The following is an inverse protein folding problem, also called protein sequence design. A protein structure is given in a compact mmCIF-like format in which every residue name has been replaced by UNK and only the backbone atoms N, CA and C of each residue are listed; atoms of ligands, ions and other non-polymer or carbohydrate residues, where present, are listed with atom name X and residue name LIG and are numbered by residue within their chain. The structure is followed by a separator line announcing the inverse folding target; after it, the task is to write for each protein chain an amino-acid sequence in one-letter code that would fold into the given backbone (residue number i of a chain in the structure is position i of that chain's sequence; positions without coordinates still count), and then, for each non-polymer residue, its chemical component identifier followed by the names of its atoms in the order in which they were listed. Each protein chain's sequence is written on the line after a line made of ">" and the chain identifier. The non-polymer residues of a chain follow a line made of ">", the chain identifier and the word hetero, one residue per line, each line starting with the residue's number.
data_IF_930270282169
#
_entry.id   IF_930270282169
#
_cell.length_a   1.000
_cell.length_b   1.000
_cell.length_c   1.000
_cell.angle_alpha   90.00
_cell.angle_beta   90.00
_cell.angle_gamma   90.00
#
_symmetry.space_group_name_H-M   'P 1'
#
loop_
_entity.id
_entity.type
_entity.pdbx_description
1 polymer ?
#
# COMPACT_ATOMS: atom_id res chain seq x y z
N UNK A 1 -27.16 -14.84 -82.34
CA UNK A 1 -27.68 -14.02 -81.26
C UNK A 1 -27.90 -15.34 -80.22
N UNK A 2 -26.98 -15.07 -79.28
CA UNK A 2 -27.50 -15.21 -77.80
C UNK A 2 -25.83 -16.09 -77.25
N UNK A 3 -24.96 -14.20 -76.48
CA UNK A 3 -23.97 -14.40 -75.60
C UNK A 3 -24.17 -15.16 -74.66
N UNK A 4 -23.68 -15.80 -73.64
CA UNK A 4 -23.79 -15.69 -72.44
C UNK A 4 -22.21 -16.01 -71.81
N UNK A 5 -21.06 -15.52 -71.71
CA UNK A 5 -20.68 -15.25 -70.28
C UNK A 5 -20.04 -16.60 -69.30
N UNK A 6 -18.54 -15.97 -69.15
CA UNK A 6 -17.71 -16.81 -68.40
C UNK A 6 -17.52 -15.91 -67.22
N UNK A 7 -17.97 -16.82 -65.58
CA UNK A 7 -17.82 -16.74 -64.75
C UNK A 7 -16.56 -16.48 -63.80
N UNK A 8 -15.61 -15.32 -64.05
CA UNK A 8 -14.39 -15.43 -62.74
C UNK A 8 -15.40 -15.40 -61.59
N UNK A 9 -14.79 -16.20 -60.78
CA UNK A 9 -14.52 -16.44 -59.62
C UNK A 9 -13.85 -15.49 -58.74
N UNK A 10 -14.18 -14.24 -57.88
CA UNK A 10 -13.14 -13.77 -56.99
C UNK A 10 -12.38 -14.05 -56.11
N UNK A 11 -11.26 -14.71 -55.93
CA UNK A 11 -10.34 -14.81 -54.65
C UNK A 11 -11.36 -14.04 -53.39
N UNK A 12 -11.78 -14.17 -52.21
CA UNK A 12 -11.73 -13.45 -51.45
C UNK A 12 -10.55 -13.17 -50.54
N UNK A 13 -9.46 -12.40 -50.64
CA UNK A 13 -8.61 -12.13 -49.52
C UNK A 13 -9.53 -11.94 -48.26
N UNK A 14 -9.16 -12.47 -47.52
CA UNK A 14 -9.88 -12.65 -45.79
C UNK A 14 -9.01 -11.32 -45.18
N UNK A 15 -9.29 -10.25 -44.98
CA UNK A 15 -8.68 -9.27 -43.96
C UNK A 15 -8.75 -9.85 -43.10
N UNK A 16 -7.64 -10.32 -42.46
CA UNK A 16 -7.80 -10.44 -41.00
C UNK A 16 -7.81 -9.13 -40.20
N UNK A 17 -8.83 -9.06 -39.42
CA UNK A 17 -9.05 -7.71 -38.32
C UNK A 17 -8.05 -8.43 -37.47
N UNK A 18 -7.16 -7.36 -37.65
CA UNK A 18 -5.99 -7.24 -35.90
C UNK A 18 -7.40 -6.92 -35.19
N UNK A 19 -7.47 -7.42 -34.61
CA UNK A 19 -8.17 -7.43 -32.86
C UNK A 19 -7.17 -6.60 -32.12
N UNK A 20 -6.60 -5.91 -31.83
CA UNK A 20 -5.86 -5.05 -30.93
C UNK A 20 -6.09 -5.49 -29.63
N UNK A 21 -5.19 -6.39 -29.06
CA UNK A 21 -5.48 -6.89 -27.62
C UNK A 21 -5.89 -6.09 -26.28
N UNK A 22 -6.86 -6.01 -25.72
CA UNK A 22 -7.21 -4.59 -25.17
C UNK A 22 -6.66 -4.35 -23.76
N UNK A 23 -5.87 -2.67 -23.56
CA UNK A 23 -5.42 -2.25 -23.01
C UNK A 23 -5.24 -3.10 -21.17
N UNK A 24 -4.32 -3.49 -21.01
CA UNK A 24 -3.81 -3.99 -19.32
C UNK A 24 -4.10 -5.62 -19.68
N UNK A 25 -3.89 -6.52 -20.79
CA UNK A 25 -3.90 -7.66 -20.39
C UNK A 25 -2.81 -8.12 -19.55
N UNK A 26 -1.54 -7.74 -19.12
CA UNK A 26 -0.71 -7.98 -18.68
C UNK A 26 -0.90 -8.04 -17.02
N UNK A 27 -2.06 -7.44 -16.17
CA UNK A 27 -2.48 -7.61 -15.33
C UNK A 27 -3.85 -8.29 -14.76
N UNK A 28 -4.26 -8.98 -15.82
CA UNK A 28 -5.61 -9.72 -15.47
C UNK A 28 -5.11 -10.76 -14.99
N UNK A 29 -3.77 -11.05 -15.03
CA UNK A 29 -3.65 -12.73 -14.17
C UNK A 29 -2.73 -12.61 -12.92
N UNK A 30 -3.07 -13.36 -12.10
CA UNK A 30 -2.05 -13.40 -11.27
C UNK A 30 -0.91 -14.14 -11.08
N UNK A 31 -1.06 -15.20 -12.29
CA UNK A 31 0.17 -16.00 -11.56
C UNK A 31 1.73 -14.92 -12.75
N UNK A 32 2.85 -15.82 -11.86
CA UNK A 32 4.07 -15.32 -12.18
C UNK A 32 4.16 -14.78 -13.68
N UNK A 33 5.31 -14.12 -13.91
CA UNK A 33 5.39 -13.73 -15.38
C UNK A 33 6.66 -13.76 -15.72
N UNK A 34 7.55 -15.28 -16.20
CA UNK A 34 8.88 -14.64 -16.70
C UNK A 34 9.20 -13.95 -17.37
N UNK A 35 10.06 -13.83 -17.57
CA UNK A 35 10.45 -12.39 -18.50
C UNK A 35 12.35 -12.22 -18.21
N UNK A 36 12.67 -12.11 -19.56
CA UNK A 36 14.26 -11.62 -19.84
C UNK A 36 14.38 -10.07 -19.97
N UNK A 37 14.73 -8.99 -19.17
CA UNK A 37 15.57 -7.78 -19.49
C UNK A 37 17.09 -8.16 -19.56
N UNK A 38 17.22 -7.77 -21.41
CA UNK A 38 18.72 -7.55 -21.49
C UNK A 38 19.16 -6.06 -21.43
N UNK A 39 19.71 -5.42 -21.00
CA UNK A 39 20.02 -3.66 -21.07
C UNK A 39 21.87 -3.76 -20.59
N UNK A 40 22.34 -2.76 -21.12
CA UNK A 40 23.46 -2.42 -20.04
C UNK A 40 22.92 -1.81 -18.86
N UNK A 41 23.12 -3.25 -18.10
CA UNK A 41 22.57 -2.73 -16.55
C UNK A 41 23.74 -1.82 -15.77
N UNK A 42 25.15 -2.22 -16.05
CA UNK A 42 26.04 -2.04 -15.10
C UNK A 42 25.95 -0.58 -15.23
N UNK A 43 25.96 0.32 -16.73
CA UNK A 43 26.05 1.50 -17.27
C UNK A 43 24.61 2.44 -16.31
N UNK A 44 23.92 1.35 -16.54
CA UNK A 44 22.51 1.91 -15.85
C UNK A 44 22.24 2.43 -14.12
N UNK A 45 23.46 1.35 -13.81
CA UNK A 45 23.21 1.72 -12.18
C UNK A 45 24.44 2.60 -11.70
N UNK A 46 25.42 2.48 -12.29
CA UNK A 46 26.78 3.89 -12.30
C UNK A 46 26.22 5.06 -12.53
N UNK A 47 25.44 5.43 -13.38
CA UNK A 47 24.91 6.92 -13.93
C UNK A 47 23.55 6.96 -13.19
N UNK A 48 22.88 5.96 -13.75
CA UNK A 48 20.78 6.43 -13.44
C UNK A 48 20.70 6.73 -11.78
N UNK A 49 21.84 6.35 -10.79
CA UNK A 49 21.68 6.81 -9.51
C UNK A 49 21.54 7.79 -9.13
N UNK A 50 22.84 9.07 -9.99
CA UNK A 50 22.73 10.13 -9.89
C UNK A 50 22.21 11.41 -10.60
N UNK A 51 21.76 10.46 -12.34
CA UNK A 51 21.17 11.22 -13.14
C UNK A 51 19.65 10.09 -13.55
N UNK A 52 18.54 10.71 -12.61
CA UNK A 52 16.94 9.96 -12.84
C UNK A 52 16.54 9.81 -14.29
N UNK A 53 17.12 11.13 -15.50
CA UNK A 53 16.71 10.97 -16.69
C UNK A 53 17.72 10.32 -17.08
N UNK A 54 18.81 9.77 -16.82
CA UNK A 54 19.60 8.82 -17.84
C UNK A 54 19.44 7.42 -17.76
N UNK A 55 18.99 6.87 -19.29
CA UNK A 55 18.42 5.42 -19.44
C UNK A 55 19.29 5.07 -20.32
N UNK A 56 19.22 3.74 -20.57
CA UNK A 56 19.52 2.28 -21.83
C UNK A 56 18.70 1.70 -22.55
N UNK A 57 19.02 1.51 -23.77
CA UNK A 57 18.13 0.87 -24.55
C UNK A 57 18.29 -0.59 -24.12
N UNK A 58 17.26 -1.40 -24.13
CA UNK A 58 17.18 -2.58 -23.71
C UNK A 58 16.27 -3.66 -24.70
N UNK A 59 15.80 -4.69 -24.34
CA UNK A 59 15.37 -5.96 -25.09
C UNK A 59 14.26 -6.54 -24.26
N UNK A 60 12.96 -6.52 -23.81
CA UNK A 60 12.15 -7.61 -22.69
C UNK A 60 12.05 -9.07 -24.06
N UNK A 61 12.10 -9.88 -23.24
CA UNK A 61 11.71 -10.92 -24.10
C UNK A 61 11.35 -12.13 -22.86
N UNK A 62 9.48 -12.59 -24.10
CA UNK A 62 8.70 -13.73 -22.10
C UNK A 62 8.35 -14.87 -23.49
N UNK A 63 8.26 -15.93 -23.17
CA UNK A 63 6.66 -16.48 -23.51
C UNK A 63 5.62 -16.49 -23.25
N UNK A 64 5.15 -16.28 -24.25
CA UNK A 64 3.40 -15.90 -24.15
C UNK A 64 2.72 -17.56 -23.67
N UNK A 65 1.65 -17.47 -22.39
CA UNK A 65 1.27 -18.67 -22.38
C UNK A 65 0.22 -19.15 -23.42
N UNK A 66 -0.49 -18.31 -24.07
CA UNK A 66 -1.72 -18.57 -24.56
C UNK A 66 -1.36 -19.17 -26.04
N UNK A 67 -0.18 -18.82 -26.41
CA UNK A 67 0.10 -19.23 -28.16
C UNK A 67 1.47 -19.98 -28.09
N UNK A 68 2.41 -20.14 -26.86
CA UNK A 68 3.28 -20.85 -26.63
C UNK A 68 4.76 -19.79 -27.28
N UNK A 69 4.46 -18.99 -27.82
CA UNK A 69 5.55 -18.05 -28.56
C UNK A 69 6.57 -17.57 -28.08
N UNK A 70 7.73 -17.55 -28.51
CA UNK A 70 8.60 -16.27 -27.79
C UNK A 70 8.35 -14.88 -28.37
N UNK A 71 8.01 -14.12 -27.56
CA UNK A 71 8.12 -12.94 -27.82
C UNK A 71 9.10 -11.87 -27.67
N UNK A 72 9.04 -11.18 -28.41
CA UNK A 72 10.24 -9.86 -28.14
C UNK A 72 10.55 -8.74 -28.14
N UNK A 73 10.02 -7.77 -27.31
CA UNK A 73 9.78 -6.37 -27.07
C UNK A 73 11.58 -5.56 -27.34
N UNK A 74 11.89 -4.87 -28.75
CA UNK A 74 12.75 -4.44 -28.63
C UNK A 74 13.03 -3.08 -28.58
N UNK A 75 13.94 -2.55 -28.70
CA UNK A 75 14.39 -0.61 -28.46
C UNK A 75 13.29 -0.34 -27.25
N UNK A 76 13.38 -0.90 -25.93
CA UNK A 76 12.42 -0.57 -24.96
C UNK A 76 13.79 0.68 -24.12
N UNK A 77 13.18 1.60 -23.56
CA UNK A 77 14.24 2.61 -22.90
C UNK A 77 14.02 1.96 -21.48
N UNK A 78 14.89 1.58 -20.72
CA UNK A 78 14.96 1.31 -19.14
C UNK A 78 15.80 2.48 -18.49
N UNK A 79 15.22 2.79 -17.01
CA UNK A 79 15.81 3.71 -16.69
C UNK A 79 15.59 3.09 -14.95
N UNK A 80 16.30 3.55 -13.88
CA UNK A 80 16.56 3.51 -12.28
C UNK A 80 15.14 4.33 -12.10
N UNK A 81 14.56 4.07 -10.78
CA UNK A 81 13.31 4.47 -10.26
C UNK A 81 13.39 4.65 -8.53
N UNK A 82 12.74 5.49 -8.44
CA UNK A 82 12.59 5.80 -6.78
C UNK A 82 12.97 6.78 -6.21
N UNK A 83 13.08 7.20 -5.22
CA UNK A 83 13.60 8.04 -4.29
C UNK A 83 14.75 7.99 -3.35
N UNK A 84 14.07 6.92 -2.45
CA UNK A 84 14.73 6.06 -1.26
C UNK A 84 15.91 4.91 -1.67
N UNK A 85 14.98 4.32 -2.69
CA UNK A 85 14.89 2.91 -3.50
C UNK A 85 16.33 3.07 -4.31
N UNK A 86 16.90 4.33 -4.68
CA UNK A 86 17.79 4.63 -5.79
C UNK A 86 19.11 4.71 -4.64
N UNK A 87 19.34 4.77 -3.38
CA UNK A 87 20.60 4.87 -2.40
C UNK A 87 20.65 3.54 -2.07
N UNK A 88 22.31 2.87 -2.38
CA UNK A 88 22.61 1.75 -2.22
C UNK A 88 22.60 1.14 -0.96
N UNK A 89 22.95 1.72 0.15
CA UNK A 89 22.43 1.51 1.69
C UNK A 89 20.37 0.89 1.89
N UNK A 90 19.70 1.15 0.92
CA UNK A 90 18.45 0.66 1.00
C UNK A 90 17.93 -0.50 -0.35
N UNK A 91 18.79 -0.28 -1.14
CA UNK A 91 18.68 -1.31 -1.97
C UNK A 91 19.69 -1.37 -2.92
N UNK A 92 20.18 -2.58 -3.01
CA UNK A 92 22.05 -2.72 -3.64
C UNK A 92 21.68 -2.83 -5.49
N UNK A 93 20.37 -3.71 -5.20
CA UNK A 93 19.82 -3.59 -7.02
C UNK A 93 18.58 -2.53 -7.51
N UNK A 94 18.85 -1.57 -8.36
CA UNK A 94 17.85 -0.34 -7.78
C UNK A 94 16.44 -0.87 -8.72
N UNK A 95 15.28 -0.64 -8.15
CA UNK A 95 13.75 -0.34 -8.71
C UNK A 95 14.07 -0.03 -10.11
N UNK A 96 13.19 -0.34 -11.02
CA UNK A 96 13.23 -0.16 -12.60
C UNK A 96 11.88 0.18 -13.31
N UNK A 97 12.25 1.15 -14.27
CA UNK A 97 11.05 1.81 -14.62
C UNK A 97 11.51 1.38 -16.51
N UNK A 98 10.57 0.55 -17.37
CA UNK A 98 10.68 0.05 -18.38
C UNK A 98 9.46 1.45 -19.14
N UNK A 99 10.15 2.34 -20.25
CA UNK A 99 9.57 2.89 -21.09
C UNK A 99 9.15 2.39 -22.66
N UNK A 100 8.00 2.51 -23.32
CA UNK A 100 7.98 1.96 -24.30
C UNK A 100 7.89 2.83 -25.77
N UNK A 101 9.08 2.90 -26.29
CA UNK A 101 9.44 4.02 -27.11
C UNK A 101 8.27 4.16 -28.23
N UNK A 102 8.09 3.02 -29.04
CA UNK A 102 6.90 3.03 -30.08
C UNK A 102 5.84 1.92 -29.78
N UNK A 103 4.85 2.19 -29.29
CA UNK A 103 3.45 1.38 -29.63
C UNK A 103 3.83 0.33 -30.64
N UNK A 104 4.28 0.11 -31.98
CA UNK A 104 4.26 -0.78 -32.91
C UNK A 104 5.08 -1.92 -31.73
N UNK A 105 6.62 -1.49 -30.89
CA UNK A 105 7.22 -2.92 -31.07
C UNK A 105 6.63 -3.61 -29.70
N UNK A 106 5.37 -3.10 -29.61
CA UNK A 106 4.72 -4.15 -28.09
C UNK A 106 3.33 -4.43 -28.83
N UNK A 107 3.11 -3.76 -29.68
CA UNK A 107 0.91 -3.77 -30.33
C UNK A 107 0.76 -5.36 -30.53
N UNK A 108 1.44 -6.45 -30.72
CA UNK A 108 1.31 -7.85 -30.99
C UNK A 108 1.83 -8.57 -29.35
N UNK A 109 1.63 -7.86 -28.42
CA UNK A 109 2.48 -8.31 -26.62
C UNK A 109 1.49 -7.74 -26.12
N UNK A 110 1.67 -8.60 -24.66
CA UNK A 110 0.54 -8.52 -23.25
C UNK A 110 0.96 -6.84 -23.29
N UNK A 111 1.96 -6.29 -23.57
CA UNK A 111 1.88 -4.77 -23.12
C UNK A 111 1.12 -3.68 -24.30
N UNK A 112 0.82 -4.40 -25.03
CA UNK A 112 -0.49 -3.55 -25.79
C UNK A 112 -1.40 -2.63 -25.11
N UNK A 113 -1.47 -1.35 -25.54
CA UNK A 113 -2.17 -0.55 -24.75
C UNK A 113 -0.82 0.31 -23.05
N UNK A 114 -0.09 -0.47 -23.30
CA UNK A 114 0.50 0.15 -21.83
C UNK A 114 1.84 1.10 -22.36
N UNK A 115 1.67 3.00 -21.78
CA UNK A 115 2.65 3.12 -22.42
C UNK A 115 4.51 3.41 -21.74
N UNK A 116 4.45 2.51 -20.17
CA UNK A 116 5.55 2.10 -19.47
C UNK A 116 5.12 1.31 -18.58
N UNK A 117 6.03 0.22 -18.28
CA UNK A 117 5.81 -0.42 -17.10
C UNK A 117 6.74 -0.17 -15.64
N UNK A 118 6.51 -0.50 -14.78
CA UNK A 118 7.54 -0.60 -13.43
C UNK A 118 8.01 -1.94 -12.69
N UNK A 119 9.11 -2.17 -12.54
CA UNK A 119 9.63 -3.02 -12.09
C UNK A 119 9.81 -2.64 -10.81
N UNK A 120 9.60 -3.34 -9.37
CA UNK A 120 9.22 -3.82 -8.03
C UNK A 120 11.08 -4.60 -8.04
N UNK A 121 11.87 -4.63 -8.10
CA UNK A 121 13.31 -5.50 -7.97
C UNK A 121 13.44 -6.25 -6.80
N UNK A 122 13.88 -7.08 -6.73
CA UNK A 122 14.16 -7.61 -5.37
C UNK A 122 15.11 -7.20 -4.22
N UNK A 123 15.33 -5.59 -4.85
CA UNK A 123 16.07 -4.32 -4.02
C UNK A 123 17.85 -4.79 -3.37
N UNK A 124 17.86 -6.42 -3.05
CA UNK A 124 18.99 -6.86 -2.37
C UNK A 124 18.89 -8.07 -2.21
N UNK A 125 20.00 -8.69 -1.68
CA UNK A 125 20.31 -10.29 -1.07
C UNK A 125 20.28 -10.53 0.31
N UNK A 126 19.44 -9.86 1.09
CA UNK A 126 19.25 -9.59 2.24
C UNK A 126 18.75 -11.59 2.44
N UNK A 127 19.43 -12.40 3.51
CA UNK A 127 18.44 -13.93 4.04
C UNK A 127 17.31 -13.78 4.33
N UNK A 128 16.60 -14.04 3.98
CA UNK A 128 14.68 -15.06 5.14
C UNK A 128 14.41 -13.01 5.57
N UNK A 129 14.03 -12.96 6.55
CA UNK A 129 13.27 -11.38 7.28
C UNK A 129 13.85 -10.60 7.66
N UNK A 130 15.28 -10.50 7.23
CA UNK A 130 16.11 -9.50 7.87
C UNK A 130 15.87 -8.14 6.62
N UNK A 131 15.45 -7.22 7.56
CA UNK A 131 15.11 -5.82 7.54
C UNK A 131 16.32 -4.98 7.56
N UNK A 132 16.79 -3.61 6.55
CA UNK A 132 16.93 -2.25 6.39
C UNK A 132 17.35 -1.69 7.13
N UNK A 133 18.00 -1.15 8.23
CA UNK A 133 18.37 -0.65 9.21
C UNK A 133 17.39 0.67 9.76
N UNK A 134 17.39 1.60 8.69
CA UNK A 134 17.02 2.70 8.56
C UNK A 134 15.64 2.66 8.47
N UNK A 135 14.82 2.08 7.35
CA UNK A 135 13.58 2.24 7.00
C UNK A 135 13.03 0.96 6.76
N UNK A 136 13.60 -0.23 7.15
CA UNK A 136 13.18 -2.01 7.81
C UNK A 136 12.28 -2.26 6.28
N UNK A 137 13.24 -2.23 5.11
CA UNK A 137 12.78 -2.87 4.04
C UNK A 137 13.24 -4.15 3.86
N UNK A 138 12.20 -5.28 3.71
CA UNK A 138 12.41 -6.29 3.53
C UNK A 138 13.63 -6.71 1.58
N UNK A 139 14.97 -6.41 1.99
CA UNK A 139 15.89 -5.92 0.61
C UNK A 139 15.79 -7.62 0.34
N UNK A 140 14.88 -8.52 -0.38
CA UNK A 140 14.91 -9.50 -1.06
C UNK A 140 14.48 -9.95 -2.59
N UNK A 141 14.37 -11.10 -2.45
CA UNK A 141 13.23 -11.32 -3.55
C UNK A 141 11.93 -12.04 -3.14
N UNK A 142 11.55 -12.07 -1.89
CA UNK A 142 10.33 -12.23 -1.74
C UNK A 142 9.60 -11.09 -1.19
N UNK A 143 10.09 -9.78 -1.17
CA UNK A 143 9.67 -8.62 -0.97
C UNK A 143 8.53 -7.95 -1.87
N UNK A 144 9.05 -7.87 -3.36
CA UNK A 144 8.04 -7.82 -4.72
C UNK A 144 6.92 -8.31 -4.78
N UNK A 145 7.51 -9.85 -4.10
CA UNK A 145 5.70 -11.05 -4.81
C UNK A 145 4.94 -10.27 -3.55
N UNK A 146 5.50 -10.67 -2.63
CA UNK A 146 4.27 -9.56 -1.39
C UNK A 146 3.87 -8.66 -1.46
N UNK A 147 4.61 -7.46 -2.28
CA UNK A 147 3.85 -6.49 -2.74
C UNK A 147 3.18 -6.44 -3.17
N UNK A 148 3.29 -7.34 -4.64
CA UNK A 148 2.12 -7.68 -5.27
C UNK A 148 0.88 -7.95 -5.03
N UNK A 149 0.72 -9.08 -4.24
CA UNK A 149 -0.55 -9.30 -3.35
C UNK A 149 -0.91 -8.24 -2.81
N UNK A 150 -0.37 -7.56 -2.14
CA UNK A 150 -0.77 -6.12 -1.55
C UNK A 150 -1.71 -5.65 -2.70
N UNK A 151 -1.27 -4.84 -3.78
CA UNK A 151 -2.02 -4.07 -4.46
C UNK A 151 -2.95 -5.07 -5.16
N UNK A 152 -2.98 -6.33 -5.29
CA UNK A 152 -4.13 -6.88 -5.50
C UNK A 152 -5.44 -7.20 -4.53
N UNK A 153 -4.90 -7.57 -3.45
CA UNK A 153 -6.10 -7.28 -2.49
C UNK A 153 -6.57 -6.12 -2.30
N UNK A 154 -6.08 -4.79 -2.24
CA UNK A 154 -6.51 -3.43 -2.51
C UNK A 154 -7.46 -3.53 -3.66
N UNK A 155 -7.34 -3.53 -5.01
CA UNK A 155 -7.86 -3.87 -5.86
C UNK A 155 -9.37 -4.42 -5.44
N UNK A 156 -9.54 -5.45 -4.96
CA UNK A 156 -10.70 -6.82 -4.58
C UNK A 156 -11.07 -6.24 -3.63
N UNK A 157 -10.54 -5.58 -2.81
CA UNK A 157 -11.36 -4.64 -1.49
C UNK A 157 -12.11 -3.50 -2.38
N UNK A 158 -11.86 -2.84 -3.41
CA UNK A 158 -12.57 -1.87 -4.34
C UNK A 158 -11.99 -1.13 -3.68
N UNK A 159 -10.47 -0.66 -3.46
CA UNK A 159 -10.06 0.59 -2.92
C UNK A 159 -8.87 1.41 -4.54
N UNK A 160 -8.57 2.04 -4.67
CA UNK A 160 -8.15 2.87 -5.92
C UNK A 160 -6.45 2.33 -5.61
N UNK A 161 -6.00 1.39 -6.78
CA UNK A 161 -4.67 1.39 -6.11
C UNK A 161 -4.01 1.53 -7.77
N UNK A 162 -2.82 1.20 -8.00
CA UNK A 162 -2.20 0.52 -8.86
C UNK A 162 -1.58 -1.23 -9.23
N UNK A 163 -2.31 -1.52 -10.35
CA UNK A 163 -1.88 -3.10 -11.00
C UNK A 163 -0.79 -3.75 -10.78
N UNK A 164 -0.50 -4.70 -10.06
CA UNK A 164 0.83 -5.47 -9.93
C UNK A 164 0.40 -6.50 -10.52
N UNK A 165 1.57 -7.70 -10.94
CA UNK A 165 1.57 -8.98 -11.51
C UNK A 165 2.88 -9.21 -10.70
N UNK A 166 2.87 -10.36 -10.46
CA UNK A 166 4.29 -11.02 -9.72
C UNK A 166 5.28 -11.39 -11.14
N UNK A 167 6.70 -11.46 -10.88
CA UNK A 167 7.04 -11.76 -11.71
C UNK A 167 8.33 -12.43 -11.79
N UNK A 168 9.05 -13.52 -12.18
CA UNK A 168 10.34 -13.88 -12.70
C UNK A 168 11.10 -13.40 -13.48
N UNK A 169 12.17 -12.54 -13.43
CA UNK A 169 13.42 -11.90 -14.10
C UNK A 169 14.25 -12.32 -14.06
N UNK A 170 15.06 -12.62 -15.48
CA UNK A 170 16.52 -12.74 -15.79
C UNK A 170 16.85 -11.60 -16.41
N UNK A 171 17.57 -10.94 -15.61
CA UNK A 171 18.67 -9.77 -15.56
C UNK A 171 19.74 -9.86 -16.61
N UNK A 172 19.99 -9.72 -18.12
CA UNK A 172 21.15 -10.04 -18.53
C UNK A 172 21.87 -8.44 -18.90
N UNK A 173 23.19 -8.16 -18.16
CA UNK A 173 23.97 -7.20 -18.59
C UNK A 173 24.28 -7.35 -19.86
N UNK A 174 24.07 -6.59 -20.45
CA UNK A 174 24.38 -6.12 -22.36
C UNK A 174 26.00 -6.25 -22.17
N UNK A 175 26.88 -7.20 -22.26
CA UNK A 175 28.70 -7.11 -22.58
C UNK A 175 29.25 -7.39 -21.55
N UNK A 176 28.31 -7.84 -20.38
CA UNK A 176 29.03 -8.50 -19.59
C UNK A 176 29.45 -10.10 -19.92
N UNK A 177 30.69 -10.72 -18.86
CA UNK A 177 30.55 -12.47 -19.17
C UNK A 177 29.38 -13.03 -18.21
N UNK A 178 29.12 -12.61 -17.46
CA UNK A 178 28.78 -13.00 -16.06
C UNK A 178 26.93 -13.53 -16.61
N UNK A 179 26.98 -15.01 -15.15
CA UNK A 179 25.73 -15.30 -15.78
C UNK A 179 24.36 -14.71 -15.75
N UNK A 180 23.03 -14.61 -16.23
CA UNK A 180 22.08 -13.71 -15.83
C UNK A 180 21.51 -14.07 -14.01
N UNK A 181 21.35 -12.55 -14.18
CA UNK A 181 20.36 -12.52 -12.43
C UNK A 181 19.28 -12.88 -12.29
N UNK A 182 19.07 -14.20 -11.88
CA UNK A 182 17.26 -14.54 -12.19
C UNK A 182 16.87 -14.43 -10.75
N UNK A 183 15.63 -13.88 -10.50
CA UNK A 183 15.68 -12.69 -9.09
C UNK A 183 13.90 -12.76 -9.46
N UNK A 184 12.78 -13.00 -8.13
CA UNK A 184 11.33 -12.81 -8.25
C UNK A 184 11.53 -11.06 -8.06
N UNK A 185 10.53 -10.48 -8.96
CA UNK A 185 9.99 -9.18 -9.32
C UNK A 185 8.48 -8.89 -8.85
N UNK A 186 8.24 -7.41 -9.50
CA UNK A 186 6.66 -7.05 -9.57
C UNK A 186 6.88 -6.38 -10.63
N UNK A 187 5.97 -6.67 -11.71
CA UNK A 187 4.98 -5.50 -12.78
C UNK A 187 4.48 -4.98 -12.06
N UNK A 188 4.46 -3.28 -12.14
CA UNK A 188 3.24 -2.47 -11.81
C UNK A 188 3.21 -1.47 -12.65
N UNK A 189 1.84 -1.13 -12.65
CA UNK A 189 1.26 -0.28 -13.61
C UNK A 189 1.61 1.37 -13.53
N UNK A 190 2.13 1.63 -14.59
CA UNK A 190 2.53 2.95 -14.65
C UNK A 190 1.45 4.03 -14.25
N UNK A 191 2.25 5.38 -13.59
CA UNK A 191 1.49 6.35 -13.15
C UNK A 191 0.28 7.02 -13.97
N UNK A 192 0.93 6.79 -15.23
CA UNK A 192 0.18 7.24 -16.79
C UNK A 192 -1.25 6.54 -17.27
N UNK A 193 -0.97 5.02 -17.33
CA UNK A 193 -1.73 4.10 -17.52
C UNK A 193 -3.05 4.28 -16.32
N UNK A 194 -2.72 4.03 -15.32
CA UNK A 194 -3.68 4.34 -14.07
C UNK A 194 -4.35 5.48 -13.95
N UNK A 195 -3.62 6.37 -14.93
CA UNK A 195 -4.84 7.48 -15.09
C UNK A 195 -5.50 7.60 -16.12
N UNK A 196 -4.99 6.90 -17.09
CA UNK A 196 -6.18 6.94 -18.04
C UNK A 196 -7.47 6.01 -17.84
N UNK A 197 -7.03 4.42 -16.88
CA UNK A 197 -7.64 3.97 -16.16
C UNK A 197 -8.88 4.26 -14.95
N UNK A 198 -8.30 5.24 -14.74
CA UNK A 198 -9.46 6.00 -13.68
C UNK A 198 -9.92 7.33 -14.61
N UNK A 199 -10.33 7.37 -16.08
CA UNK A 199 -10.52 8.38 -16.57
C UNK A 199 -9.92 10.00 -16.01
N UNK A 200 -8.65 10.03 -15.67
CA UNK A 200 -8.31 10.47 -14.57
C UNK A 200 -7.53 11.78 -15.75
N UNK A 201 -8.01 13.22 -15.25
CA UNK A 201 -7.58 14.57 -16.66
C UNK A 201 -6.35 15.03 -15.80
N UNK A 202 -5.71 14.97 -14.41
CA UNK A 202 -4.75 15.14 -13.71
C UNK A 202 -4.10 14.92 -12.42
N UNK A 203 -3.02 15.56 -11.84
CA UNK A 203 -3.09 14.94 -10.34
C UNK A 203 -2.99 16.39 -9.43
N UNK A 204 -3.86 16.70 -8.27
CA UNK A 204 -3.25 17.65 -7.24
C UNK A 204 -1.36 17.33 -6.64
N UNK A 205 -0.95 18.11 -7.06
CA UNK A 205 0.67 18.13 -6.69
C UNK A 205 1.40 18.50 -4.93
N UNK A 206 1.53 17.33 -4.46
CA UNK A 206 1.46 18.01 -3.14
C UNK A 206 1.49 19.20 -2.77
N UNK A 207 2.09 20.08 -3.26
CA UNK A 207 2.59 21.82 -2.84
C UNK A 207 0.81 22.44 -3.20
N UNK A 208 0.07 21.68 -3.95
CA UNK A 208 -1.36 22.42 -4.03
C UNK A 208 -2.40 21.34 -3.39
N UNK A 209 -2.13 20.25 -2.58
CA UNK A 209 -3.05 19.20 -1.71
C UNK A 209 -3.45 20.30 -0.34
N UNK A 210 -4.16 20.90 0.26
CA UNK A 210 -4.98 21.17 1.18
C UNK A 210 -5.12 20.17 1.79
N UNK A 211 -6.59 19.33 1.54
CA UNK A 211 -6.77 18.46 2.92
C UNK A 211 -7.72 17.21 2.40
N UNK A 212 -7.73 16.36 2.99
CA UNK A 212 -8.74 15.35 2.52
C UNK A 212 -10.27 15.36 2.06
N UNK A 213 -10.51 16.64 3.40
CA UNK A 213 -11.93 16.53 3.33
C UNK A 213 -12.23 17.99 2.14
N UNK A 214 -11.81 18.63 1.70
CA UNK A 214 -11.81 19.87 0.63
C UNK A 214 -11.65 19.16 -0.81
N UNK A 215 -11.03 18.16 -0.62
CA UNK A 215 -10.27 17.37 -2.05
C UNK A 215 -11.16 15.78 -2.65
N UNK A 216 -11.19 15.12 -1.91
CA UNK A 216 -11.77 13.74 -1.64
C UNK A 216 -13.10 13.30 -1.48
N UNK A 217 -13.82 12.41 -1.26
CA UNK A 217 -14.98 12.27 -1.33
C UNK A 217 -15.09 11.69 -0.24
N UNK A 218 -15.54 11.96 1.08
CA UNK A 218 -15.48 10.99 2.47
C UNK A 218 -15.35 9.92 2.62
N UNK A 219 -16.15 8.94 1.82
CA UNK A 219 -16.39 7.44 1.71
C UNK A 219 -15.06 7.41 0.87
N UNK A 220 -14.42 7.66 0.08
CA UNK A 220 -13.17 7.32 -0.48
C UNK A 220 -11.73 7.52 0.18
N UNK A 221 -11.81 9.03 0.93
CA UNK A 221 -11.00 8.66 2.38
C UNK A 221 -10.85 8.00 3.00
N UNK A 222 -12.62 7.53 3.51
CA UNK A 222 -12.84 6.76 4.97
C UNK A 222 -12.17 5.15 4.26
N UNK A 223 -12.39 4.63 2.83
CA UNK A 223 -11.81 3.20 2.21
C UNK A 223 -10.40 3.35 2.36
N UNK A 224 -10.13 4.08 2.32
CA UNK A 224 -8.35 4.74 2.20
C UNK A 224 -7.91 4.26 3.85
N UNK A 225 -7.99 4.70 4.08
CA UNK A 225 -7.23 4.75 5.85
C UNK A 225 -7.94 2.84 6.43
N UNK A 226 -9.08 2.96 5.94
CA UNK A 226 -9.29 1.44 6.13
C UNK A 226 -8.54 -0.05 5.42
N UNK A 227 -8.16 0.59 4.48
CA UNK A 227 -7.30 -0.03 3.54
C UNK A 227 -5.76 -0.10 3.99
N UNK A 228 -5.20 1.31 4.15
CA UNK A 228 -3.87 1.51 5.02
C UNK A 228 -3.98 0.47 6.24
N UNK A 229 -4.94 0.67 7.50
CA UNK A 229 -4.82 -0.09 8.17
C UNK A 229 -4.98 -1.37 7.94
N UNK A 230 -6.20 -2.33 7.29
CA UNK A 230 -5.87 -3.24 6.63
C UNK A 230 -4.50 -4.25 6.87
N UNK A 231 -3.58 -3.47 6.07
CA UNK A 231 -2.19 -4.05 5.69
C UNK A 231 -1.55 -3.49 6.21
N UNK A 232 -1.56 -3.08 7.42
CA UNK A 232 -0.53 -2.21 8.56
C UNK A 232 0.09 -1.32 7.95
N UNK A 233 0.04 -0.40 6.76
CA UNK A 233 0.97 0.53 6.13
C UNK A 233 1.23 1.87 7.47
N UNK A 234 2.48 2.40 7.60
CA UNK A 234 2.91 3.31 8.03
C UNK A 234 3.92 4.31 6.61
N UNK A 235 4.04 3.90 6.04
CA UNK A 235 4.73 4.71 4.73
C UNK A 235 3.97 5.42 3.84
N UNK A 236 3.02 6.10 4.72
CA UNK A 236 1.82 7.01 3.80
C UNK A 236 1.34 7.99 4.63
N UNK A 237 1.35 9.36 4.03
CA UNK A 237 0.05 10.77 4.90
C UNK A 237 -0.53 10.93 4.04
N UNK A 238 -1.81 11.33 4.88
CA UNK A 238 -2.75 12.53 3.74
C UNK A 238 -3.30 13.57 5.41
N UNK A 239 -2.84 14.60 4.78
CA UNK A 239 -3.72 15.61 5.75
C UNK A 239 -5.14 15.74 5.53
N UNK A 240 -5.84 14.72 6.66
CA UNK A 240 -7.03 14.49 6.85
C UNK A 240 -8.17 15.95 6.87
N UNK A 241 -7.30 17.32 7.37
CA UNK A 241 -8.30 18.53 7.43
C UNK A 241 -7.30 19.25 7.98
N UNK A 242 -7.03 20.56 7.76
CA UNK A 242 -6.38 21.80 7.81
C UNK A 242 -5.49 21.45 8.82
N UNK A 243 -5.45 21.16 10.18
CA UNK A 243 -4.48 21.10 11.30
C UNK A 243 -4.12 19.97 11.60
N UNK A 244 -4.43 18.86 10.85
CA UNK A 244 -3.88 17.35 10.97
C UNK A 244 -2.47 17.28 10.99
N UNK A 245 -1.81 16.74 11.77
CA UNK A 245 -0.65 16.76 12.09
C UNK A 245 -0.02 14.94 12.01
N UNK A 246 -1.19 13.97 12.00
CA UNK A 246 -1.24 12.43 12.17
C UNK A 246 -0.33 12.11 10.90
N UNK A 247 0.80 11.72 11.25
CA UNK A 247 1.94 11.60 9.95
C UNK A 247 2.76 12.01 9.09
N UNK A 248 1.85 13.69 8.76
CA UNK A 248 2.26 14.58 7.95
C UNK A 248 3.24 15.43 9.17
N UNK A 249 3.76 15.56 7.85
CA UNK A 249 4.83 17.20 8.34
C UNK A 249 4.25 18.08 7.88
N UNK A 250 4.46 19.41 8.34
CA UNK A 250 4.17 20.57 7.37
C UNK A 250 4.41 20.67 6.04
N UNK A 251 5.61 19.77 5.56
CA UNK A 251 6.15 19.84 4.49
C UNK A 251 5.99 18.89 3.22
N UNK A 252 4.84 17.58 3.81
CA UNK A 252 4.57 16.79 3.15
C UNK A 252 3.32 16.49 3.69
N UNK A 253 1.96 17.11 3.35
CA UNK A 253 0.83 17.16 3.50
C UNK A 253 -0.10 15.80 2.50
N UNK A 254 0.94 15.07 1.79
CA UNK A 254 0.14 14.02 1.62
C UNK A 254 1.75 13.66 0.17
N UNK A 255 1.86 12.02 0.99
CA UNK A 255 3.37 10.68 0.53
C UNK A 255 2.55 9.58 0.60
N UNK A 256 2.93 8.74 -0.30
CA UNK A 256 2.66 7.61 -1.35
C UNK A 256 0.93 7.27 -1.59
N UNK A 257 0.41 8.48 -1.44
CA UNK A 257 -1.06 8.52 -2.10
C UNK A 257 -1.23 9.41 -3.09
N UNK A 258 -1.95 9.41 -4.49
CA UNK A 258 -1.63 10.25 -5.66
C UNK A 258 -3.43 11.16 -5.46
N UNK A 259 -3.39 12.30 -5.92
CA UNK A 259 -4.81 12.62 -5.91
C UNK A 259 -5.10 13.53 -6.95
N UNK A 260 -5.80 11.93 -7.78
CA UNK A 260 -6.16 11.89 -9.13
C UNK A 260 -7.44 12.55 -9.18
N UNK A 261 -7.31 14.05 -10.59
CA UNK A 261 -8.59 14.54 -10.74
C UNK A 261 -9.50 14.31 -11.35
N UNK A 262 -10.77 14.36 -11.48
CA UNK A 262 -11.47 14.10 -12.51
C UNK A 262 -12.42 14.80 -12.76
N UNK A 263 -12.98 14.66 -14.50
CA UNK A 263 -13.61 15.83 -15.07
C UNK A 263 -15.29 15.78 -14.03
N UNK A 264 -15.20 14.71 -13.67
CA UNK A 264 -16.70 14.83 -13.05
C UNK A 264 -17.14 15.10 -11.52
N UNK A 265 -15.50 15.84 -10.69
CA UNK A 265 -15.72 16.33 -9.23
C UNK A 265 -14.88 15.93 -8.51
N UNK A 266 -14.85 15.34 -7.22
CA UNK A 266 -13.20 15.76 -6.76
C UNK A 266 -12.39 14.66 -6.65
N UNK A 267 -11.28 15.03 -6.69
CA UNK A 267 -10.24 13.93 -6.16
C UNK A 267 -10.66 12.58 -6.35
N UNK A 268 -9.72 11.56 -6.71
CA UNK A 268 -9.60 10.16 -6.52
C UNK A 268 -8.01 9.76 -5.54
N UNK A 269 -8.54 9.44 -4.31
CA UNK A 269 -6.87 9.07 -3.31
C UNK A 269 -6.78 7.83 -4.04
N UNK A 270 -5.51 7.38 -4.62
CA UNK A 270 -5.27 6.43 -5.33
C UNK A 270 -3.71 6.02 -4.20
N UNK A 271 -4.02 4.90 -3.11
CA UNK A 271 -2.59 4.63 -2.84
C UNK A 271 -1.49 4.08 -3.24
N UNK A 272 -0.51 3.59 -2.98
CA UNK A 272 1.01 3.06 -3.42
C UNK A 272 2.04 3.09 -2.50
N UNK A 273 2.75 2.07 -3.04
CA UNK A 273 4.20 2.07 -2.40
C UNK A 273 4.24 1.63 -0.98
N UNK A 274 4.00 -0.15 -1.40
CA UNK A 274 3.07 -0.79 -0.12
C UNK A 274 4.96 -1.93 0.36
N UNK A 275 6.14 -1.88 0.16
CA UNK A 275 7.27 -2.41 -0.06
C UNK A 275 7.73 -2.01 1.69
N UNK A 276 7.26 -1.32 2.81
CA UNK A 276 7.11 -1.47 4.11
C UNK A 276 5.54 -1.51 4.69
N UNK A 277 5.02 -2.04 4.11
CA UNK A 277 3.49 -2.47 4.92
C UNK A 277 3.54 -3.81 5.54
N UNK A 278 3.54 -3.54 7.18
CA UNK A 278 3.45 -5.00 7.51
C UNK A 278 2.77 -6.22 6.99
N UNK A 279 1.99 -5.84 6.20
CA UNK A 279 1.70 -7.16 5.50
C UNK A 279 3.28 -8.03 4.59
N UNK A 280 3.57 -7.09 4.32
CA UNK A 280 5.57 -7.04 3.29
C UNK A 280 6.41 -7.85 4.49
N UNK A 281 6.82 -6.68 5.26
CA UNK A 281 7.91 -6.58 5.99
C UNK A 281 7.39 -7.60 7.36
N UNK A 282 6.23 -7.57 7.52
CA UNK A 282 6.11 -8.34 9.63
C UNK A 282 5.99 -6.92 10.35
N UNK A 283 6.58 -6.43 10.67
CA UNK A 283 6.33 -5.02 11.48
C UNK A 283 7.40 -4.23 11.27
N UNK A 284 6.87 -2.73 11.59
CA UNK A 284 7.89 -1.64 11.86
C UNK A 284 8.93 -1.42 12.84
N UNK A 285 9.95 -0.98 12.37
CA UNK A 285 11.16 -0.75 13.42
C UNK A 285 11.35 0.43 14.46
N UNK A 286 9.43 1.11 14.54
CA UNK A 286 8.74 1.95 15.39
C UNK A 286 7.88 1.39 16.55
N UNK A 287 7.65 0.45 16.17
CA UNK A 287 6.11 -0.36 16.90
C UNK A 287 6.72 -0.32 18.25
N UNK A 288 7.83 -0.60 18.80
CA UNK A 288 8.34 -0.26 20.05
C UNK A 288 8.19 1.03 20.64
N UNK A 289 8.43 2.00 20.10
CA UNK A 289 8.58 3.33 20.54
C UNK A 289 7.17 4.02 20.52
N UNK A 290 6.03 3.31 19.99
CA UNK A 290 4.78 4.32 20.36
C UNK A 290 3.72 3.20 20.70
N UNK A 291 3.70 2.02 20.72
CA UNK A 291 2.29 1.14 21.16
C UNK A 291 2.65 -0.16 22.16
N UNK A 292 1.48 0.58 23.18
CA UNK A 292 1.52 -0.93 24.35
C UNK A 292 1.67 -1.93 23.87
N UNK A 293 2.48 -3.18 24.41
CA UNK A 293 2.02 -4.93 23.64
C UNK A 293 1.14 -5.26 24.44
N UNK A 294 0.98 -4.39 25.97
CA UNK A 294 -0.21 -5.26 26.78
C UNK A 294 -1.68 -4.71 26.51
N UNK A 295 -1.57 -3.93 25.88
CA UNK A 295 -3.13 -3.18 25.13
C UNK A 295 -4.22 -4.76 24.86
N UNK A 296 -3.60 -5.17 24.08
CA UNK A 296 -4.53 -6.36 24.11
C UNK A 296 -3.71 -7.63 24.24
N UNK A 297 -4.83 -9.01 24.44
CA UNK A 297 -4.53 -9.90 25.49
C UNK A 297 -3.26 -10.85 24.45
N UNK A 298 -3.31 -10.72 23.46
CA UNK A 298 -2.26 -12.06 22.41
C UNK A 298 -0.76 -11.08 22.66
N UNK A 299 -1.07 -9.67 22.78
CA UNK A 299 0.03 -9.11 22.78
C UNK A 299 0.72 -9.21 20.93
N UNK A 300 -0.11 -9.22 20.15
CA UNK A 300 0.07 -9.48 18.83
C UNK A 300 0.47 -7.80 18.83
N UNK A 301 1.91 -7.85 17.96
CA UNK A 301 2.17 -6.55 16.98
C UNK A 301 1.37 -6.32 16.01
N UNK A 302 0.71 -7.04 15.13
CA UNK A 302 -0.39 -7.22 13.86
C UNK A 302 -1.43 -6.56 14.45
N UNK A 303 -1.71 -7.16 15.47
CA UNK A 303 -3.25 -6.91 16.18
C UNK A 303 -3.00 -5.63 16.49
N UNK A 304 -2.51 -5.22 17.01
CA UNK A 304 -2.37 -4.02 17.63
C UNK A 304 -2.03 -2.71 16.88
N UNK A 305 -0.74 -2.84 15.92
CA UNK A 305 -0.97 -1.96 14.69
C UNK A 305 -2.10 -1.84 13.94
N UNK A 306 -2.90 -2.78 13.73
CA UNK A 306 -3.83 -3.20 12.52
C UNK A 306 -5.00 -2.05 13.39
N UNK A 307 -5.78 -2.63 15.12
CA UNK A 307 -6.23 -1.79 15.90
C UNK A 307 -6.21 -1.00 15.61
N UNK A 308 -4.99 -0.01 16.35
CA UNK A 308 -4.62 1.20 16.35
C UNK A 308 -4.69 2.22 14.89
N UNK A 309 -4.56 1.80 13.95
CA UNK A 309 -5.00 2.43 12.70
C UNK A 309 -6.45 2.51 12.53
N UNK A 310 -7.07 1.32 12.56
CA UNK A 310 -8.95 1.32 12.55
C UNK A 310 -9.11 2.15 13.11
N UNK A 311 -8.92 2.25 14.59
CA UNK A 311 -9.58 2.93 16.20
C UNK A 311 -9.24 4.75 15.90
N UNK A 312 -7.89 4.97 14.90
CA UNK A 312 -7.63 6.05 14.59
C UNK A 312 -8.51 6.98 13.95
N UNK A 313 -9.08 6.08 13.21
CA UNK A 313 -10.52 6.34 11.84
C UNK A 313 -11.68 6.90 12.50
N UNK A 314 -12.12 7.12 13.89
CA UNK A 314 -13.27 7.23 14.94
C UNK A 314 -12.74 8.69 15.33
N UNK A 315 -11.10 9.27 15.21
CA UNK A 315 -10.76 10.55 15.33
C UNK A 315 -11.48 11.59 14.29
N UNK A 316 -11.45 10.80 12.86
CA UNK A 316 -11.15 11.91 11.77
C UNK A 316 -12.67 11.76 10.88
N UNK A 317 -13.40 10.82 11.16
CA UNK A 317 -14.45 10.42 10.31
C UNK A 317 -15.97 10.29 11.04
N UNK A 318 -17.15 10.68 10.58
CA UNK A 318 -18.87 10.65 11.41
C UNK A 318 -18.98 9.28 11.54
N UNK A 319 -19.59 8.90 12.48
CA UNK A 319 -20.25 7.10 12.89
C UNK A 319 -20.82 6.82 11.47
N UNK A 320 -21.73 7.51 10.77
CA UNK A 320 -22.36 7.41 9.27
C UNK A 320 -21.19 7.01 8.44
N UNK A 321 -20.01 7.29 8.25
CA UNK A 321 -19.56 7.35 7.15
C UNK A 321 -18.63 6.13 7.79
N UNK A 322 -17.96 6.01 9.19
CA UNK A 322 -17.66 4.64 9.37
C UNK A 322 -18.51 3.65 9.49
N UNK A 323 -19.46 3.46 9.16
CA UNK A 323 -20.68 2.39 9.39
C UNK A 323 -20.99 1.75 7.80
N UNK A 324 -21.10 3.02 7.16
CA UNK A 324 -20.62 2.65 5.58
C UNK A 324 -19.95 2.01 5.10
N UNK A 325 -18.58 2.28 5.40
CA UNK A 325 -17.16 2.05 4.98
C UNK A 325 -16.52 0.68 5.61
N UNK A 326 -17.24 0.32 6.88
CA UNK A 326 -17.07 -1.00 7.68
C UNK A 326 -18.45 -2.16 6.65
N UNK A 327 -19.19 -1.44 6.37
CA UNK A 327 -20.14 -2.60 5.23
C UNK A 327 -19.63 -2.64 4.33
N UNK A 328 -19.29 -2.07 3.70
CA UNK A 328 -18.77 -2.59 2.39
C UNK A 328 -17.38 -3.33 2.20
N UNK A 329 -16.20 -3.33 3.30
CA UNK A 329 -15.27 -4.03 3.77
C UNK A 329 -15.86 -5.49 4.18
N UNK A 330 -16.89 -5.51 4.54
CA UNK A 330 -17.49 -6.59 5.44
C UNK A 330 -18.15 -7.39 4.14
N UNK A 331 -18.47 -6.43 3.25
CA UNK A 331 -19.29 -7.41 1.99
C UNK A 331 -17.90 -7.98 0.86
N UNK A 332 -16.75 -7.61 0.97
CA UNK A 332 -15.47 -7.84 0.80
C UNK A 332 -15.10 -8.68 1.28
N UNK A 333 -15.23 -9.40 2.24
CA UNK A 333 -14.23 -10.22 3.07
C UNK A 333 -13.97 -11.99 2.69
N UNK A 334 -15.16 -12.21 2.03
CA UNK A 334 -14.85 -13.49 1.00
C UNK A 334 -13.96 -13.66 -0.06
N UNK A 335 -14.04 -12.41 -1.15
CA UNK A 335 -13.24 -11.91 -2.00
C UNK A 335 -11.87 -11.84 -1.75
N UNK A 336 -11.27 -11.04 -0.59
CA UNK A 336 -10.26 -10.63 0.01
C UNK A 336 -9.23 -12.16 0.93
N UNK A 337 -10.40 -13.49 1.90
CA UNK A 337 -9.32 -14.21 1.81
C UNK A 337 -9.43 -15.22 0.42
N UNK A 338 -10.48 -15.35 -0.60
CA UNK A 338 -10.10 -15.88 -1.97
C UNK A 338 -9.14 -15.63 -2.65
N UNK A 339 -8.07 -14.03 -2.75
CA UNK A 339 -7.44 -13.75 -3.44
C UNK A 339 -5.79 -13.93 -2.40
N UNK A 340 -6.34 -14.14 -0.91
CA UNK A 340 -5.43 -14.68 0.03
C UNK A 340 -4.80 -16.58 -0.46
N UNK A 341 -5.76 -17.06 -0.30
CA UNK A 341 -6.18 -18.86 -0.93
C UNK A 341 -5.44 -18.81 -1.97
N UNK A 342 -5.67 -17.39 -3.79
CA UNK A 342 -5.64 -18.00 -4.55
C UNK A 342 -4.10 -17.86 -4.81
N UNK A 343 -3.64 -16.70 -4.02
CA UNK A 343 -2.11 -16.35 -4.56
C UNK A 343 -1.03 -16.97 -3.92
N UNK A 344 0.31 -16.97 -4.94
CA UNK A 344 1.51 -17.77 -4.24
C UNK A 344 2.04 -16.96 -3.40
N UNK A 345 2.12 -17.21 -2.33
CA UNK A 345 3.34 -16.23 -1.17
C UNK A 345 4.15 -17.34 -0.80
N UNK A 346 5.27 -17.07 -0.11
CA UNK A 346 6.41 -17.68 0.81
C UNK A 346 5.25 -17.88 2.58
N UNK A 347 5.62 -18.74 2.73
CA UNK A 347 5.02 -18.98 3.98
C UNK A 347 4.91 -18.42 5.07
N UNK A 348 5.94 -17.49 5.45
CA UNK A 348 5.86 -16.06 5.92
C UNK A 348 5.14 -15.28 5.92
N UNK A 349 5.15 -15.01 4.13
CA UNK A 349 4.05 -14.05 3.41
C UNK A 349 3.10 -14.12 4.05
N UNK A 350 2.43 -15.33 3.75
CA UNK A 350 1.21 -16.05 3.65
C UNK A 350 0.84 -16.22 4.98
N UNK A 351 1.00 -16.57 5.96
CA UNK A 351 1.24 -15.99 7.51
C UNK A 351 0.92 -14.53 7.81
N UNK A 352 1.87 -13.80 7.47
CA UNK A 352 1.52 -12.45 7.92
C UNK A 352 0.19 -11.79 6.91
N UNK A 353 0.10 -12.05 5.94
CA UNK A 353 -1.43 -11.52 5.32
C UNK A 353 -2.98 -12.63 5.77
N UNK A 354 -2.41 -13.98 6.28
CA UNK A 354 -3.57 -14.12 7.00
C UNK A 354 -3.87 -13.50 8.76
N UNK A 355 -2.55 -13.02 9.14
CA UNK A 355 -2.69 -12.22 10.32
C UNK A 355 -3.36 -10.71 10.52
N UNK A 356 -3.08 -10.07 9.15
CA UNK A 356 -3.56 -8.70 9.13
C UNK A 356 -4.78 -8.97 8.73
N UNK A 357 -5.38 -9.64 7.74
CA UNK A 357 -6.64 -9.79 7.29
C UNK A 357 -7.52 -10.19 8.84
N UNK A 358 -7.19 -11.36 9.10
CA UNK A 358 -8.15 -11.58 10.62
C UNK A 358 -8.09 -10.10 11.73
N UNK A 359 -6.64 -9.45 11.76
CA UNK A 359 -6.65 -8.26 12.90
C UNK A 359 -8.04 -7.91 12.51
N UNK A 360 -8.09 -6.88 11.27
CA UNK A 360 -8.89 -6.04 10.91
C UNK A 360 -10.19 -6.56 10.59
N UNK A 361 -10.51 -7.46 10.39
CA UNK A 361 -12.15 -8.31 10.05
C UNK A 361 -12.44 -8.22 11.78
N UNK A 362 -11.52 -8.74 12.88
CA UNK A 362 -11.62 -9.23 13.79
C UNK A 362 -12.07 -7.54 15.01
N UNK A 363 -11.23 -6.54 14.21
CA UNK A 363 -11.27 -5.14 14.98
C UNK A 363 -12.97 -4.61 13.87
N UNK A 364 -13.22 -4.84 12.76
CA UNK A 364 -14.70 -4.02 12.53
C UNK A 364 -15.85 -5.21 12.54
N UNK A 365 -15.56 -6.33 12.97
CA UNK A 365 -16.65 -6.98 12.55
C UNK A 365 -18.36 -6.81 13.47
N UNK A 366 -17.54 -6.44 14.65
CA UNK A 366 -19.12 -6.33 15.72
C UNK A 366 -18.88 -4.83 16.15
N UNK A 367 -19.69 -4.35 16.24
CA UNK A 367 -19.89 -2.61 17.20
C UNK A 367 -19.25 -2.68 18.54
N UNK A 368 -19.34 -3.89 19.31
CA UNK A 368 -17.83 -3.51 20.10
C UNK A 368 -16.96 -3.86 20.09
N UNK A 369 -16.30 -4.53 19.36
CA UNK A 369 -15.13 -4.45 18.68
C UNK A 369 -14.49 -3.08 18.05
N UNK A 370 -15.33 -3.19 17.00
CA UNK A 370 -15.09 -1.18 16.25
C UNK A 370 -15.36 -0.01 16.82
N UNK A 371 -16.56 0.39 17.94
CA UNK A 371 -16.73 0.82 18.95
C UNK A 371 -16.36 0.69 20.28
N UNK A 372 -15.05 0.54 20.62
CA UNK A 372 -14.53 0.24 21.62
C UNK A 372 -14.62 1.59 22.73
N UNK A 373 -14.49 1.20 23.94
CA UNK A 373 -14.12 2.22 24.71
C UNK A 373 -13.37 3.21 24.39
N UNK A 374 -13.56 4.54 24.31
CA UNK A 374 -12.04 5.43 24.63
C UNK A 374 -12.29 7.13 25.40
N UNK A 375 -11.91 7.68 25.93
CA UNK A 375 -11.34 9.00 26.39
C UNK A 375 -12.47 9.48 25.90
N UNK A 376 -13.23 10.38 26.03
CA UNK A 376 -14.60 11.45 25.13
C UNK A 376 -14.34 12.46 25.91
N UNK A 377 -13.82 13.18 27.21
CA UNK A 377 -13.58 13.98 27.73
C UNK A 377 -12.57 15.24 27.44
N UNK A 378 -11.96 16.25 26.98
CA UNK A 378 -10.83 17.04 26.89
C UNK A 378 -10.40 17.18 27.79
N UNK A 379 -9.12 17.86 28.61
CA UNK A 379 -8.38 17.90 29.36
C UNK A 379 -8.63 16.12 30.20
N UNK A 380 -8.66 15.24 30.15
CA UNK A 380 -8.72 13.64 30.75
C UNK A 380 -7.08 13.75 31.25
N UNK A 381 -6.81 14.12 32.54
CA UNK A 381 -5.45 13.63 33.26
C UNK A 381 -4.91 12.14 33.38
N UNK A 382 -3.71 11.88 33.45
CA UNK A 382 -3.72 10.50 33.36
C UNK A 382 -2.77 10.40 35.12
N UNK A 383 -2.99 9.16 35.94
CA UNK A 383 -2.23 9.23 37.02
C UNK A 383 -1.63 7.77 37.34
N UNK A 384 -0.35 7.57 38.24
CA UNK A 384 -0.35 6.04 38.52
C UNK A 384 -1.24 5.61 40.34
N UNK A 385 -1.91 6.46 40.42
CA UNK A 385 -2.73 6.08 41.13
C UNK A 385 -3.67 6.67 41.42
N UNK A 386 -5.04 5.96 42.06
CA UNK A 386 -6.43 6.43 42.38
C UNK A 386 -7.07 7.46 42.69
N UNK A 387 -5.62 8.08 43.90
CA UNK A 387 -5.81 9.47 44.69
C UNK A 387 -5.45 10.55 43.91
N UNK A 388 -5.10 10.01 42.62
CA UNK A 388 -4.89 11.79 41.38
C UNK A 388 -3.05 12.06 42.36
N UNK A 389 -2.60 11.77 43.26
CA UNK A 389 -1.55 11.99 43.45
C UNK A 389 -0.21 12.13 43.12
N UNK A 390 -0.03 11.20 41.98
CA UNK A 390 0.95 11.34 40.73
C UNK A 390 0.56 11.28 39.35
N UNK A 391 1.47 12.01 39.10
CA UNK A 391 1.03 12.16 36.94
C UNK A 391 1.92 11.03 36.56
N UNK A 392 1.07 10.52 35.64
CA UNK A 392 2.15 9.41 34.62
C UNK A 392 2.52 9.56 33.95
N UNK A 393 2.40 11.34 33.40
CA UNK A 393 2.96 11.48 31.74
C UNK A 393 3.36 12.99 32.29
N UNK A 394 3.70 14.13 31.47
CA UNK A 394 4.49 15.26 31.54
C UNK A 394 3.32 15.96 32.84
N UNK A 395 3.97 17.06 33.23
CA UNK A 395 3.08 18.02 34.18
C UNK A 395 1.56 18.65 32.84
N UNK A 396 0.44 18.35 33.32
CA UNK A 396 -0.76 19.15 32.50
C UNK A 396 -0.75 18.54 31.45
N UNK A 397 0.03 17.32 31.48
CA UNK A 397 -0.62 16.15 29.97
C UNK A 397 -2.08 15.53 29.99
N UNK A 398 -2.55 15.54 29.29
CA UNK A 398 -3.85 14.96 28.48
C UNK A 398 -4.27 14.20 27.85
N UNK A 399 -5.06 13.11 27.72
CA UNK A 399 -5.28 12.38 27.06
C UNK A 399 -6.36 13.03 25.97
N UNK A 400 -5.65 12.82 24.35
CA UNK A 400 -6.59 13.41 23.78
C UNK A 400 -7.48 12.31 23.41
N UNK A 401 -8.99 13.26 22.83
CA UNK A 401 -10.89 12.42 23.21
C UNK A 401 -10.34 11.47 21.77
N UNK A 402 -11.00 10.15 21.75
CA UNK A 402 -11.21 8.91 21.11
C UNK A 402 -9.90 8.11 21.20
N UNK A 403 -8.92 8.22 21.90
CA UNK A 403 -7.91 7.64 22.48
C UNK A 403 -8.20 6.09 22.92
N UNK A 404 -8.37 4.68 22.27
CA UNK A 404 -9.36 3.42 22.91
C UNK A 404 -8.57 3.10 24.36
N UNK A 405 -9.32 2.37 25.21
CA UNK A 405 -9.17 2.60 26.77
C UNK A 405 -9.80 0.85 26.76
N UNK A 406 -8.54 -0.24 27.70
CA UNK A 406 -9.01 -0.89 28.37
C UNK A 406 -9.73 -1.21 29.41
N UNK A 407 -10.16 -1.41 30.76
CA UNK A 407 -10.81 -0.98 31.69
C UNK A 407 -10.02 -2.53 32.52
N UNK A 408 -9.49 -2.17 33.48
CA UNK A 408 -8.82 -3.34 34.16
C UNK A 408 -9.23 -3.27 36.00
N UNK A 409 -9.25 -2.48 36.22
CA UNK A 409 -10.30 -2.49 37.24
C UNK A 409 -10.62 -1.13 38.08
N UNK A 410 -11.28 -0.74 39.11
CA UNK A 410 -12.03 0.35 39.29
C UNK A 410 -11.72 0.37 41.16
N UNK A 411 -12.05 1.90 41.19
CA UNK A 411 -11.12 2.22 42.95
C UNK A 411 -11.99 4.02 43.13
N UNK A 412 -13.73 3.94 43.13
CA UNK A 412 -14.21 4.75 43.38
C UNK A 412 -14.72 5.30 41.92
N UNK A 413 -14.51 7.13 41.90
CA UNK A 413 -14.45 7.30 40.72
C UNK A 413 -13.35 7.21 39.41
N UNK A 414 -12.47 6.90 39.64
CA UNK A 414 -10.96 6.48 39.41
C UNK A 414 -11.44 4.84 38.48
N UNK A 415 -10.75 4.66 37.37
CA UNK A 415 -10.79 3.59 36.40
C UNK A 415 -9.19 3.09 36.27
N UNK A 416 -8.47 1.95 36.39
CA UNK A 416 -7.08 1.55 35.90
C UNK A 416 -7.73 1.13 34.55
N UNK A 417 -6.77 1.97 33.37
CA UNK A 417 -6.58 1.20 31.91
C UNK A 417 -5.65 1.11 31.75
N UNK A 418 -5.40 0.10 30.39
CA UNK A 418 -4.59 0.16 29.48
C UNK A 418 -5.15 1.79 28.31
N UNK A 419 -4.10 2.23 28.03
CA UNK A 419 -4.34 3.04 26.67
C UNK A 419 -3.82 2.61 25.09
N UNK A 420 -4.46 2.74 24.41
CA UNK A 420 -3.73 2.94 23.18
C UNK A 420 -3.45 4.34 22.54
N UNK A 421 -2.26 4.73 22.27
CA UNK A 421 -2.24 5.70 21.71
C UNK A 421 -1.94 6.04 20.59
N UNK A 422 -3.46 5.90 19.55
CA UNK A 422 -3.81 5.32 17.54
C UNK A 422 -3.23 6.75 17.21
N UNK A 423 -3.03 7.95 17.73
CA UNK A 423 -2.41 9.15 17.54
C UNK A 423 -1.60 9.59 17.68
N UNK A 424 -0.64 8.93 18.24
CA UNK A 424 0.89 8.93 18.66
C UNK A 424 1.18 10.53 19.03
N UNK A 425 0.42 10.59 20.35
CA UNK A 425 0.34 11.76 21.29
C UNK A 425 1.64 11.69 22.45
N UNK A 426 1.89 10.58 22.96
CA UNK A 426 3.43 10.09 23.64
C UNK A 426 4.22 9.27 22.38
N UNK A 427 4.29 9.47 21.09
CA UNK A 427 5.03 9.38 20.24
C UNK A 427 6.54 9.60 20.34
N UNK A 428 7.86 9.54 20.14
CA UNK A 428 8.91 10.19 20.00
C UNK A 428 8.66 11.43 19.14
N UNK A 429 8.98 12.73 20.05
CA UNK A 429 9.88 12.75 21.08
C UNK A 429 9.23 12.83 22.78
N UNK A 430 7.93 13.07 22.89
CA UNK A 430 7.17 13.37 23.84
C UNK A 430 7.18 12.47 24.53
N UNK A 431 7.16 10.73 24.75
CA UNK A 431 6.68 9.90 25.46
C UNK A 431 6.23 10.15 26.48
N UNK A 432 5.75 8.90 27.06
CA UNK A 432 4.66 8.63 28.35
C UNK A 432 4.67 7.27 28.40
N UNK A 433 6.24 6.78 29.43
CA UNK A 433 6.35 5.41 29.76
C UNK A 433 5.17 5.13 30.33
N UNK A 434 4.47 5.14 31.20
CA UNK A 434 3.34 4.64 32.01
C UNK A 434 2.68 4.11 31.22
N UNK A 435 1.84 5.15 30.04
CA UNK A 435 0.99 4.22 28.74
C UNK A 435 1.81 3.30 28.03
N UNK A 436 2.85 3.26 27.21
CA UNK A 436 3.96 2.66 26.38
C UNK A 436 4.16 1.57 27.17
N UNK A 437 3.77 1.35 28.69
CA UNK A 437 4.61 0.21 29.56
C UNK A 437 3.75 -0.19 30.56
N UNK A 438 2.69 0.19 30.53
CA UNK A 438 1.99 -0.61 31.93
C UNK A 438 0.27 -0.14 31.33
N UNK A 439 -0.08 0.51 33.13
CA UNK A 439 -1.72 1.13 33.37
C UNK A 439 -1.92 2.45 33.96
N UNK A 440 -2.55 2.90 33.63
CA UNK A 440 -2.90 4.54 33.97
C UNK A 440 -3.92 4.72 34.95
N UNK A 441 -4.74 5.39 35.78
CA UNK A 441 -5.74 5.60 36.38
C UNK A 441 -6.26 7.01 35.56
N UNK A 442 -7.39 7.07 35.22
CA UNK A 442 -8.36 7.99 34.41
C UNK A 442 -9.42 7.69 35.22
N UNK A 443 -10.16 9.25 35.46
CA UNK A 443 -12.05 9.34 36.28
C UNK A 443 -12.60 8.58 35.16
N UNK A 444 -13.39 7.68 35.86
CA UNK A 444 -14.61 6.89 35.23
C UNK A 444 -15.32 7.35 34.09
N UNK A 445 -15.79 8.70 34.38
CA UNK A 445 -16.99 9.14 33.73
C UNK A 445 -16.51 10.20 32.47
N UNK A 446 -14.88 10.06 31.82
CA UNK A 446 -14.09 10.25 30.89
C UNK A 446 -14.35 9.33 29.67
N UNK A 447 -14.67 7.72 29.83
CA UNK A 447 -14.51 7.48 29.27
C UNK A 447 -16.07 6.60 28.72
N UNK A 448 -16.25 6.24 27.29
CA UNK A 448 -17.37 6.12 26.74
C UNK A 448 -17.40 5.09 24.73
N UNK A 449 -18.07 4.52 25.09
CA UNK A 449 -18.17 3.33 23.32
C UNK A 449 -18.81 4.39 22.67
N UNK A 450 -20.05 5.54 22.79
CA UNK A 450 -20.57 6.31 21.83
C UNK A 450 -19.52 7.23 21.40
N UNK A 451 -17.99 6.73 20.91
CA UNK A 451 -17.48 7.87 20.13
C UNK A 451 -17.35 7.27 18.62
N UNK A 452 -17.49 8.07 17.70
CA UNK A 452 -18.07 9.46 17.49
C UNK A 452 -19.32 9.27 17.80
N UNK A 453 -20.11 10.52 18.29
CA UNK A 453 -21.57 10.19 18.25
C UNK A 453 -22.03 9.76 17.19
N UNK A 454 -23.41 9.78 17.36
CA UNK A 454 -24.08 8.89 16.02
C UNK A 454 -24.44 10.02 15.25
#
# INVERSE_FOLDING_TARGET
>A
MKLLTSCIAPLLFSLSLIVAAPAGQLFTSAEPIELTLEAPLQQLFDKGIDDDKFSVRGVLSYRDASTGSNVVVKDVDVSVRGHTSRRETECSFPKLKINFDKASARAQSIFAGLDGLRIGTHCGENPGEERTPKFGRLANERSPVREAFVYRLLDAAGVATLRARPARVSYVDKGAQAPPLVRNAMLLEDDDDLMKRLDGTGKITMERFTSARDQFAPLDTAAMAFAQAMIANFDWCVRFYPEDTYRCDARQPLWNVMAVTRDSGRAVPVIADFDLAGMVVGAHNWFDKVYNAGFVPSRSSVEIEVLSQVQHTRSVFSRAQLDETRHRFLQRKPALYDVLAKTRLDPRGRELAQQHLDAFFNAITTDAAFYRPVVVKPDTRVYLDATKTREACGEGDTVLPGTPVNEIRRDGMMVEVALLDARWHWGPPAECKAVKAGTVWIDRSAISAEYPEK
#
